data_IF_271169556138
#
_entry.id   IF_271169556138
#
_cell.length_a   1.000
_cell.length_b   1.000
_cell.length_c   1.000
_cell.angle_alpha   90.00
_cell.angle_beta   90.00
_cell.angle_gamma   90.00
#
_symmetry.space_group_name_H-M   'P 1'
#
loop_
_entity.id
_entity.type
_entity.pdbx_description
1 polymer ?
#
# COMPACT_ATOMS: atom_id res chain seq x y z
N UNK A 1 -46.85 -42.00 -48.22
CA UNK A 1 -46.33 -43.44 -47.72
C UNK A 1 -46.07 -43.31 -45.95
N UNK A 2 -46.58 -44.18 -45.35
CA UNK A 2 -46.62 -44.60 -43.76
C UNK A 2 -46.28 -43.02 -43.02
N UNK A 3 -46.93 -42.87 -42.01
CA UNK A 3 -47.06 -43.92 -40.46
C UNK A 3 -46.06 -43.86 -40.24
N UNK A 4 -46.25 -43.67 -38.54
CA UNK A 4 -47.13 -43.52 -37.46
C UNK A 4 -46.96 -42.74 -36.40
N UNK A 5 -47.54 -42.19 -35.64
CA UNK A 5 -48.28 -42.82 -34.10
C UNK A 5 -47.21 -43.29 -32.97
N UNK A 6 -48.04 -42.50 -31.82
CA UNK A 6 -48.79 -42.66 -30.63
C UNK A 6 -49.24 -41.44 -29.76
N UNK A 7 -50.18 -41.48 -29.76
CA UNK A 7 -51.28 -40.54 -29.14
C UNK A 7 -51.72 -40.96 -27.57
N UNK A 8 -51.42 -40.23 -26.21
CA UNK A 8 -51.76 -40.60 -25.14
C UNK A 8 -53.23 -41.42 -24.65
N UNK A 9 -53.23 -42.65 -24.26
CA UNK A 9 -53.92 -43.38 -23.45
C UNK A 9 -54.53 -42.53 -22.20
N UNK A 10 -55.87 -42.06 -22.45
CA UNK A 10 -56.33 -41.47 -21.22
C UNK A 10 -58.12 -42.78 -21.00
N UNK A 11 -58.03 -42.95 -19.96
CA UNK A 11 -59.34 -43.77 -19.58
C UNK A 11 -58.87 -44.02 -18.32
N UNK A 12 -59.95 -43.57 -17.00
CA UNK A 12 -60.86 -43.98 -17.13
C UNK A 12 -61.50 -45.38 -16.56
N UNK A 13 -61.53 -45.51 -15.08
CA UNK A 13 -61.81 -46.52 -14.09
C UNK A 13 -62.46 -45.95 -13.35
N UNK A 14 -64.30 -46.25 -13.72
CA UNK A 14 -65.45 -46.35 -13.05
C UNK A 14 -65.43 -47.64 -11.46
N UNK A 15 -65.71 -46.81 -10.71
CA UNK A 15 -66.37 -47.71 -9.22
C UNK A 15 -67.20 -48.47 -9.52
N UNK A 16 -66.79 -49.75 -8.98
CA UNK A 16 -68.11 -50.74 -8.12
C UNK A 16 -67.34 -52.04 -7.56
N UNK A 17 -67.66 -52.91 -6.80
CA UNK A 17 -68.86 -52.35 -5.58
C UNK A 17 -68.26 -53.77 -4.34
N UNK A 18 -68.85 -53.55 -3.15
CA UNK A 18 -69.35 -54.70 -2.47
C UNK A 18 -68.27 -55.38 -1.40
N UNK A 19 -68.41 -55.71 -0.54
CA UNK A 19 -69.58 -55.04 0.58
C UNK A 19 -69.21 -55.60 1.69
N UNK A 20 -69.69 -54.34 2.83
CA UNK A 20 -69.10 -54.75 4.19
C UNK A 20 -70.02 -55.77 4.89
N UNK A 21 -69.04 -56.74 5.13
CA UNK A 21 -70.11 -58.04 6.16
C UNK A 21 -68.83 -58.15 7.31
N UNK A 22 -69.93 -57.66 8.96
CA UNK A 22 -68.91 -57.63 10.12
C UNK A 22 -68.78 -58.97 10.69
N UNK A 23 -68.30 -59.14 12.01
CA UNK A 23 -67.69 -58.23 13.28
C UNK A 23 -66.98 -58.73 13.80
N UNK A 24 -66.57 -58.27 14.69
CA UNK A 24 -65.33 -58.68 15.98
C UNK A 24 -63.88 -58.59 15.70
N UNK A 25 -63.36 -57.55 15.68
CA UNK A 25 -61.88 -57.45 16.60
C UNK A 25 -61.20 -56.25 17.32
N UNK A 26 -61.80 -56.46 18.78
CA UNK A 26 -60.86 -54.93 19.26
C UNK A 26 -59.59 -55.42 19.13
N UNK A 27 -58.39 -54.81 18.39
CA UNK A 27 -57.28 -54.82 18.04
C UNK A 27 -57.03 -53.55 17.33
N UNK A 28 -57.31 -52.44 17.23
CA UNK A 28 -56.99 -51.68 17.04
C UNK A 28 -55.13 -51.42 17.32
N UNK A 29 -54.68 -51.66 16.18
CA UNK A 29 -53.36 -50.96 16.03
C UNK A 29 -52.93 -49.59 16.72
N UNK A 30 -52.58 -49.05 17.98
CA UNK A 30 -52.40 -47.85 18.11
C UNK A 30 -51.11 -48.17 18.27
N UNK A 31 -49.98 -48.40 16.94
CA UNK A 31 -48.83 -48.62 17.46
C UNK A 31 -48.20 -47.24 16.12
N UNK A 32 -48.62 -45.96 16.42
CA UNK A 32 -47.63 -44.66 16.09
C UNK A 32 -47.55 -43.43 17.04
N UNK A 33 -46.39 -44.21 17.56
CA UNK A 33 -45.43 -43.27 18.55
C UNK A 33 -44.39 -43.41 18.28
N UNK A 34 -43.57 -43.63 17.03
CA UNK A 34 -42.44 -43.59 16.89
C UNK A 34 -41.74 -42.47 15.58
N UNK A 35 -41.12 -41.42 16.13
CA UNK A 35 -40.24 -41.21 15.76
C UNK A 35 -39.83 -39.96 14.20
N UNK A 36 -40.93 -39.31 14.21
CA UNK A 36 -40.47 -38.43 13.71
C UNK A 36 -39.58 -36.95 14.25
N UNK A 37 -39.14 -36.72 15.12
CA UNK A 37 -38.39 -35.86 16.50
C UNK A 37 -36.66 -36.07 15.29
N UNK A 38 -36.73 -35.96 14.76
CA UNK A 38 -35.27 -35.65 13.74
C UNK A 38 -34.84 -34.60 14.43
N UNK A 39 -34.06 -35.31 15.47
CA UNK A 39 -32.98 -34.38 15.82
C UNK A 39 -31.67 -33.71 15.05
N UNK A 40 -32.25 -32.33 14.86
CA UNK A 40 -31.10 -31.38 14.24
C UNK A 40 -30.41 -31.28 15.23
N UNK A 41 -29.29 -32.26 15.47
CA UNK A 41 -28.37 -32.22 15.71
C UNK A 41 -27.49 -31.23 15.79
N UNK A 42 -27.95 -29.86 16.24
CA UNK A 42 -27.49 -28.18 16.03
C UNK A 42 -26.37 -28.55 16.92
N UNK A 43 -25.62 -29.22 16.09
CA UNK A 43 -23.94 -29.57 16.54
C UNK A 43 -23.12 -28.19 16.84
N UNK A 44 -23.30 -28.03 18.56
CA UNK A 44 -22.60 -27.17 18.95
C UNK A 44 -21.22 -26.68 18.45
N UNK A 45 -20.70 -26.70 17.27
CA UNK A 45 -19.67 -26.99 16.73
C UNK A 45 -18.45 -25.74 17.72
N UNK A 46 -17.94 -26.11 18.77
CA UNK A 46 -17.34 -25.85 19.30
C UNK A 46 -15.86 -25.02 18.31
N UNK A 47 -15.17 -24.19 18.38
CA UNK A 47 -14.09 -23.38 17.58
C UNK A 47 -12.91 -25.09 18.02
N UNK A 48 -12.23 -25.17 16.78
CA UNK A 48 -11.07 -26.31 16.79
C UNK A 48 -10.56 -25.17 17.03
N UNK A 49 -9.33 -26.21 18.40
CA UNK A 49 -8.09 -25.52 18.51
C UNK A 49 -7.59 -25.33 17.34
N UNK A 50 -7.48 -26.47 16.10
CA UNK A 50 -6.72 -25.88 15.07
C UNK A 50 -7.33 -24.77 14.39
N UNK A 51 -8.30 -23.89 14.20
CA UNK A 51 -8.89 -22.98 13.58
C UNK A 51 -8.51 -21.58 14.52
N UNK A 52 -8.00 -21.60 15.39
CA UNK A 52 -7.34 -20.87 16.39
C UNK A 52 -6.40 -20.57 16.23
N UNK A 53 -5.10 -21.27 16.24
CA UNK A 53 -4.71 -21.60 15.68
C UNK A 53 -3.83 -21.52 13.93
N UNK A 54 -4.58 -21.29 12.80
CA UNK A 54 -4.37 -21.04 11.97
C UNK A 54 -4.54 -19.37 11.57
N UNK A 55 -5.69 -18.98 12.37
CA UNK A 55 -5.97 -17.77 12.71
C UNK A 55 -4.80 -16.65 13.26
N UNK A 56 -4.17 -17.31 14.16
CA UNK A 56 -3.07 -16.40 15.00
C UNK A 56 -2.04 -17.02 13.60
N UNK A 57 -1.42 -17.53 13.59
CA UNK A 57 -0.58 -17.67 12.25
C UNK A 57 -0.83 -17.00 10.90
N UNK A 58 -2.02 -16.89 10.52
CA UNK A 58 -2.63 -15.31 9.50
C UNK A 58 -2.07 -13.87 10.24
N UNK A 59 -2.73 -13.95 11.16
CA UNK A 59 -2.25 -12.61 11.82
C UNK A 59 -1.05 -12.22 12.22
N UNK A 60 -0.09 -13.19 12.69
CA UNK A 60 1.35 -12.86 12.90
C UNK A 60 2.01 -12.62 11.23
N UNK A 61 1.84 -13.47 10.57
CA UNK A 61 2.30 -13.07 9.44
C UNK A 61 1.90 -11.92 8.51
N UNK A 62 0.46 -11.35 8.80
CA UNK A 62 0.02 -10.11 8.69
C UNK A 62 0.68 -9.03 9.41
N UNK A 63 1.34 -9.31 10.52
CA UNK A 63 1.49 -8.35 11.32
C UNK A 63 3.00 -7.99 11.10
N UNK A 64 3.92 -9.33 10.46
CA UNK A 64 5.40 -9.14 9.78
C UNK A 64 5.49 -8.49 8.98
N UNK A 65 4.63 -8.94 7.88
CA UNK A 65 4.16 -7.69 6.28
C UNK A 65 4.22 -6.58 7.04
N UNK A 66 3.24 -6.15 7.80
CA UNK A 66 2.97 -4.34 8.46
C UNK A 66 4.31 -4.07 8.68
N UNK A 67 4.79 -4.70 9.70
CA UNK A 67 6.43 -4.13 10.63
C UNK A 67 7.13 -4.30 9.11
N UNK A 68 7.55 -4.94 8.01
CA UNK A 68 8.37 -5.27 7.08
C UNK A 68 8.09 -3.49 5.86
N UNK A 69 6.51 -3.53 5.66
CA UNK A 69 6.13 -2.01 4.67
C UNK A 69 6.53 -0.79 5.91
N UNK A 70 6.46 -1.22 7.09
CA UNK A 70 6.75 0.33 7.76
C UNK A 70 8.04 1.36 7.51
N UNK A 71 9.13 -0.18 7.86
CA UNK A 71 10.28 -0.19 7.68
C UNK A 71 11.15 1.13 6.81
N UNK A 72 10.15 1.20 5.74
CA UNK A 72 10.75 2.09 4.85
C UNK A 72 10.39 3.46 4.98
N UNK A 73 9.42 3.97 5.49
CA UNK A 73 9.12 4.98 6.24
C UNK A 73 10.15 5.79 7.36
N UNK A 74 11.22 5.03 7.82
CA UNK A 74 11.65 5.74 8.98
C UNK A 74 13.22 5.83 8.27
N UNK A 75 13.35 5.57 7.24
CA UNK A 75 14.62 5.76 6.32
C UNK A 75 14.53 7.28 5.51
N UNK A 76 13.09 7.42 5.15
CA UNK A 76 12.97 8.87 4.43
C UNK A 76 12.26 9.97 5.23
N UNK A 77 12.48 9.54 6.53
CA UNK A 77 12.26 10.71 7.30
C UNK A 77 13.99 11.23 7.51
N UNK A 78 14.89 10.56 7.70
CA UNK A 78 16.55 10.83 7.72
C UNK A 78 16.98 11.49 6.96
N UNK A 79 16.72 11.09 5.38
CA UNK A 79 16.94 11.66 3.86
C UNK A 79 16.22 12.83 3.92
N UNK A 80 15.28 12.97 4.18
CA UNK A 80 14.46 14.10 4.20
C UNK A 80 14.88 15.49 5.30
N UNK A 81 15.21 15.10 6.31
CA UNK A 81 15.81 16.25 6.78
C UNK A 81 17.12 16.57 6.40
N UNK A 82 18.31 15.39 5.86
CA UNK A 82 19.29 15.71 5.48
C UNK A 82 19.32 16.46 4.01
N UNK A 83 18.56 16.25 2.99
CA UNK A 83 18.25 17.19 1.81
C UNK A 83 17.61 18.46 2.34
N UNK A 84 17.00 18.57 3.53
CA UNK A 84 16.30 19.65 3.86
C UNK A 84 17.69 20.97 4.33
N UNK A 85 18.39 20.55 4.74
CA UNK A 85 19.79 21.18 5.39
C UNK A 85 20.68 21.58 4.77
N UNK A 86 21.06 20.31 3.51
CA UNK A 86 21.21 20.93 2.14
C UNK A 86 21.34 21.59 1.50
N UNK A 87 19.95 21.89 1.68
CA UNK A 87 19.14 22.89 0.61
C UNK A 87 19.69 24.02 1.25
N UNK A 88 19.52 24.50 2.36
CA UNK A 88 19.53 25.57 3.58
C UNK A 88 21.04 26.11 3.25
N UNK A 89 21.49 25.36 3.75
CA UNK A 89 23.66 25.58 3.54
C UNK A 89 23.68 26.03 2.19
N UNK A 90 22.92 25.52 1.27
CA UNK A 90 22.95 25.87 -0.26
C UNK A 90 22.56 27.16 -0.80
N UNK A 91 21.87 27.53 0.10
CA UNK A 91 20.71 29.03 -0.63
C UNK A 91 21.42 29.99 0.37
N UNK A 92 22.19 29.59 1.34
CA UNK A 92 22.89 31.09 2.14
C UNK A 92 23.87 30.76 1.41
N UNK A 93 25.08 29.97 1.23
CA UNK A 93 26.12 30.06 0.29
C UNK A 93 26.04 31.24 -0.94
N UNK A 94 24.56 30.63 -1.81
CA UNK A 94 24.28 30.97 -2.44
C UNK A 94 24.29 32.51 -2.91
N UNK A 95 23.55 33.10 -1.68
CA UNK A 95 22.79 34.53 -1.21
C UNK A 95 24.46 34.94 -1.03
N UNK A 96 25.12 34.57 0.25
CA UNK A 96 26.50 35.30 -0.16
C UNK A 96 27.24 35.79 -1.57
N UNK A 97 27.11 34.52 -2.06
CA UNK A 97 27.85 34.66 -3.67
C UNK A 97 27.41 36.27 -4.50
N UNK A 98 25.86 35.58 -4.39
CA UNK A 98 24.94 37.24 -4.96
C UNK A 98 25.01 38.48 -4.45
N UNK A 99 24.94 38.32 -3.02
CA UNK A 99 25.91 39.53 -2.21
C UNK A 99 27.22 40.12 -2.92
N UNK A 100 28.02 39.49 -2.86
CA UNK A 100 29.13 39.98 -3.16
C UNK A 100 29.26 40.11 -4.79
N UNK A 101 28.94 39.61 -5.41
CA UNK A 101 28.31 39.73 -6.66
C UNK A 101 27.67 41.35 -6.88
N UNK A 102 27.01 41.60 -6.29
CA UNK A 102 26.14 42.83 -6.30
C UNK A 102 27.05 44.24 -5.91
N UNK A 103 27.36 43.62 -4.73
CA UNK A 103 28.99 44.62 -4.51
C UNK A 103 30.13 44.94 -5.55
N UNK A 104 30.07 44.25 -6.56
CA UNK A 104 31.09 44.20 -7.75
C UNK A 104 32.86 43.30 -6.59
N UNK A 105 32.55 42.70 -5.65
CA UNK A 105 33.59 41.80 -5.23
C UNK A 105 34.16 40.95 -6.36
N UNK A 106 35.57 40.51 -6.43
CA UNK A 106 35.74 38.79 -7.07
C UNK A 106 35.42 38.44 -6.05
N UNK A 107 34.49 37.62 -7.54
CA UNK A 107 33.84 36.14 -7.44
C UNK A 107 35.06 34.74 -7.53
N UNK A 108 35.39 33.97 -6.85
CA UNK A 108 36.11 32.85 -6.77
C UNK A 108 35.72 31.93 -6.93
N UNK A 109 36.45 31.10 -7.23
CA UNK A 109 35.73 29.21 -7.02
C UNK A 109 36.61 28.87 -5.48
N UNK A 110 35.85 28.04 -4.71
CA UNK A 110 36.48 27.81 -3.88
C UNK A 110 35.36 26.21 -3.18
N UNK A 111 35.98 25.48 -2.31
CA UNK A 111 35.81 24.46 -1.65
C UNK A 111 35.83 24.61 -0.36
N UNK A 112 34.55 23.98 0.59
CA UNK A 112 35.21 23.95 2.13
C UNK A 112 34.38 23.34 3.04
N UNK A 113 34.26 23.45 4.21
CA UNK A 113 33.64 22.95 5.22
C UNK A 113 32.58 24.01 5.60
N UNK A 114 31.39 23.98 6.13
CA UNK A 114 30.96 24.69 7.12
C UNK A 114 31.24 24.39 8.77
N UNK A 115 31.17 25.45 9.47
CA UNK A 115 31.12 25.75 10.78
C UNK A 115 30.01 25.07 12.02
N UNK A 116 30.61 24.65 13.12
CA UNK A 116 29.82 23.63 13.93
C UNK A 116 28.47 24.76 13.63
N UNK A 117 27.29 23.66 14.01
CA UNK A 117 27.36 22.11 13.68
C UNK A 117 27.42 21.38 12.51
N UNK A 118 27.64 22.17 11.55
CA UNK A 118 27.46 21.48 10.16
C UNK A 118 28.65 21.28 9.52
N UNK A 119 30.05 20.97 10.48
CA UNK A 119 30.83 20.24 10.18
C UNK A 119 31.28 19.09 9.36
N UNK A 120 30.10 18.12 8.97
CA UNK A 120 29.89 17.26 7.86
C UNK A 120 29.67 17.70 6.79
N UNK A 121 28.92 18.85 6.20
CA UNK A 121 28.67 19.57 5.06
C UNK A 121 29.88 20.07 4.21
N UNK A 122 30.25 19.59 3.02
CA UNK A 122 31.25 20.58 2.15
C UNK A 122 30.31 21.47 1.26
N UNK A 123 31.27 22.12 1.18
CA UNK A 123 30.98 23.17 -0.18
C UNK A 123 31.68 23.00 -1.41
N UNK A 124 31.43 23.46 -2.39
CA UNK A 124 31.76 23.82 -3.53
C UNK A 124 31.23 24.39 -4.49
N UNK A 125 31.85 25.83 -4.82
CA UNK A 125 31.50 26.51 -5.50
C UNK A 125 32.10 26.28 -7.40
N UNK A 126 31.44 26.43 -8.35
CA UNK A 126 31.92 26.40 -9.27
C UNK A 126 31.55 27.63 -10.66
N UNK A 127 32.30 28.46 -11.25
CA UNK A 127 31.80 29.63 -12.02
C UNK A 127 32.15 28.72 -13.20
N UNK A 128 31.10 29.58 -14.47
CA UNK A 128 31.10 28.97 -15.71
C UNK A 128 30.42 29.92 -16.52
N UNK A 129 31.57 30.18 -17.15
CA UNK A 129 30.81 31.26 -18.22
C UNK A 129 29.35 30.93 -19.58
N UNK A 130 28.77 31.81 -19.86
CA UNK A 130 27.67 31.71 -20.51
C UNK A 130 27.40 32.78 -22.42
N UNK A 131 26.75 31.99 -22.83
CA UNK A 131 27.26 32.85 -24.09
C UNK A 131 26.69 34.21 -24.06
N UNK A 132 26.38 34.65 -23.05
CA UNK A 132 25.80 36.16 -23.07
C UNK A 132 27.02 36.72 -21.87
N UNK A 133 27.93 37.51 -22.57
CA UNK A 133 29.39 38.24 -21.99
C UNK A 133 29.18 38.63 -20.42
N UNK A 134 27.78 39.20 -20.43
CA UNK A 134 26.78 40.18 -19.44
C UNK A 134 26.49 39.21 -18.07
N UNK A 135 26.59 37.67 -18.38
CA UNK A 135 25.99 36.74 -17.28
C UNK A 135 27.03 35.72 -17.06
N UNK A 136 27.46 35.71 -15.77
CA UNK A 136 27.97 34.18 -15.34
C UNK A 136 27.54 33.27 -14.95
N UNK A 137 27.24 32.28 -14.62
CA UNK A 137 26.24 30.89 -14.13
C UNK A 137 27.45 30.21 -13.28
N UNK A 138 26.58 30.59 -11.79
CA UNK A 138 27.35 29.70 -10.70
C UNK A 138 26.82 28.33 -10.05
N UNK A 139 27.37 27.24 -10.04
CA UNK A 139 26.77 26.45 -9.07
C UNK A 139 27.64 26.18 -8.02
N UNK A 140 27.03 26.22 -7.07
CA UNK A 140 26.99 25.62 -5.28
C UNK A 140 26.40 24.38 -5.33
N UNK A 141 27.32 23.19 -5.04
CA UNK A 141 27.17 21.60 -4.73
C UNK A 141 27.53 21.90 -3.18
N UNK A 142 27.00 20.97 -2.88
CA UNK A 142 26.40 20.83 -1.32
C UNK A 142 26.19 19.53 -0.91
N UNK A 143 26.79 18.90 -0.10
CA UNK A 143 26.78 17.25 0.16
C UNK A 143 27.66 17.08 1.71
N UNK A 144 26.92 15.98 2.25
CA UNK A 144 28.12 15.51 3.21
C UNK A 144 28.68 14.36 2.73
N UNK A 145 29.97 14.49 3.62
CA UNK A 145 31.16 13.52 2.77
C UNK A 145 31.41 13.35 1.45
N UNK A 146 31.25 12.29 1.01
CA UNK A 146 31.33 11.79 -0.46
C UNK A 146 30.21 12.08 -1.86
N UNK A 147 29.53 12.49 -1.23
CA UNK A 147 28.23 12.21 -1.48
C UNK A 147 27.52 13.80 -1.81
N UNK A 148 27.05 14.20 -3.22
CA UNK A 148 26.53 15.24 -3.31
C UNK A 148 24.97 15.37 -3.08
N UNK A 149 24.49 16.05 -1.85
CA UNK A 149 23.44 15.93 -1.68
C UNK A 149 22.03 16.96 -2.79
N UNK A 150 22.82 17.83 -2.73
CA UNK A 150 21.61 19.35 -3.77
C UNK A 150 23.31 20.06 -4.31
N UNK A 151 22.47 20.70 -5.29
CA UNK A 151 23.02 21.49 -6.13
C UNK A 151 22.22 22.17 -7.11
N UNK A 152 22.90 23.75 -6.19
CA UNK A 152 21.95 24.67 -6.59
C UNK A 152 22.64 25.57 -7.64
N UNK A 153 21.97 26.19 -8.67
CA UNK A 153 22.43 26.58 -9.99
C UNK A 153 21.95 28.47 -10.38
N UNK A 154 22.69 29.41 -10.04
CA UNK A 154 22.17 30.88 -10.16
C UNK A 154 22.85 31.42 -11.30
N UNK A 155 22.60 32.71 -11.72
CA UNK A 155 22.68 33.21 -12.75
C UNK A 155 23.19 34.97 -12.60
N UNK A 156 24.10 35.20 -12.54
CA UNK A 156 24.81 36.35 -11.61
C UNK A 156 25.28 37.47 -13.14
N UNK A 157 24.52 38.97 -12.64
CA UNK A 157 24.98 39.56 -13.80
C UNK A 157 25.95 40.26 -12.63
N UNK A 158 27.66 40.18 -13.13
CA UNK A 158 28.52 41.49 -12.48
C UNK A 158 28.06 42.62 -13.17
N UNK A 159 28.49 43.54 -12.40
CA UNK A 159 28.58 44.93 -12.79
C UNK A 159 29.65 45.43 -13.32
N UNK A 160 29.62 45.57 -14.34
CA UNK A 160 30.76 46.01 -15.06
C UNK A 160 30.47 47.76 -14.59
N UNK A 161 32.18 47.92 -13.59
CA UNK A 161 32.42 49.21 -13.43
C UNK A 161 32.80 50.22 -14.56
#
# INVERSE_FOLDING_TARGET
MERGILKKFKEGKNWQARRITDPLSCTDLRSDATDLQKNRSTGQQGFTLLEVMIALAIVATVLIALIGLQGRTIRLADRQQTITEATLLAQERMTEIEIAAARGESLREGTGSFDDPFTDYRWQVRFEPTPLTSVRMVTVDVGRGEQTDVTLTSFLFPREL
#
